data_IF_428742247605
#
_entry.id   IF_428742247605
#
_cell.length_a   1.000
_cell.length_b   1.000
_cell.length_c   1.000
_cell.angle_alpha   90.00
_cell.angle_beta   90.00
_cell.angle_gamma   90.00
#
_symmetry.space_group_name_H-M   'P 1'
#
loop_
_entity.id
_entity.type
_entity.pdbx_description
1 polymer ?
#
# COMPACT_ATOMS: atom_id res chain seq x y z
N UNK A 1 -1.38 24.50 -5.55
CA UNK A 1 -0.88 23.40 -6.02
C UNK A 1 1.09 23.26 -5.43
N UNK A 2 1.02 21.67 -5.12
CA UNK A 2 2.38 21.77 -4.52
C UNK A 2 3.99 22.36 -4.80
N UNK A 3 4.84 23.06 -4.61
CA UNK A 3 5.66 24.12 -4.80
C UNK A 3 7.15 22.83 -5.17
N UNK A 4 7.45 23.02 -6.71
CA UNK A 4 8.19 21.66 -6.78
C UNK A 4 9.89 21.34 -5.45
N UNK A 5 9.82 22.58 -4.37
CA UNK A 5 10.50 22.11 -3.22
C UNK A 5 9.60 21.06 -1.97
N UNK A 6 7.97 21.59 -1.79
CA UNK A 6 7.83 19.94 -1.42
C UNK A 6 8.00 19.14 -2.04
N UNK A 7 7.98 18.71 -3.26
CA UNK A 7 8.02 17.33 -3.87
C UNK A 7 8.97 16.42 -3.52
N UNK A 8 10.07 17.38 -4.01
CA UNK A 8 11.54 16.91 -3.08
C UNK A 8 11.72 16.46 -2.28
N UNK A 9 11.59 17.18 -0.93
CA UNK A 9 11.56 17.08 0.26
C UNK A 9 10.68 16.08 0.77
N UNK A 10 8.93 15.55 0.00
CA UNK A 10 8.63 14.46 -0.07
C UNK A 10 9.20 13.07 -0.06
N UNK A 11 9.64 13.43 -1.75
CA UNK A 11 10.43 12.01 -2.43
C UNK A 11 11.70 11.67 -1.63
N UNK A 12 12.71 12.77 -0.79
CA UNK A 12 14.11 12.39 0.47
C UNK A 12 13.22 11.82 0.94
N UNK A 13 12.32 12.41 2.27
CA UNK A 13 11.58 12.08 3.54
C UNK A 13 11.78 10.70 3.08
N UNK A 14 10.87 9.97 2.30
CA UNK A 14 9.94 8.72 2.31
C UNK A 14 11.03 7.75 1.37
N UNK A 15 12.35 8.09 0.50
CA UNK A 15 13.07 6.97 -0.03
C UNK A 15 13.56 6.32 0.95
N UNK A 16 14.05 7.15 1.73
CA UNK A 16 15.07 6.39 3.11
C UNK A 16 14.64 5.68 4.16
N UNK A 17 13.33 5.84 4.29
CA UNK A 17 12.59 5.06 5.26
C UNK A 17 12.75 3.89 5.25
N UNK A 18 13.02 2.74 6.21
CA UNK A 18 12.92 1.53 6.39
C UNK A 18 12.54 1.29 7.62
N UNK A 19 11.71 0.17 8.30
CA UNK A 19 11.38 -0.57 9.74
C UNK A 19 10.12 0.41 10.18
N UNK A 20 9.12 -0.04 11.54
CA UNK A 20 8.21 0.57 11.75
C UNK A 20 7.39 1.03 10.62
N UNK A 21 6.20 -0.29 10.19
CA UNK A 21 5.78 -0.73 8.93
C UNK A 21 4.20 0.40 9.17
N UNK A 22 3.69 0.61 10.04
CA UNK A 22 2.19 0.90 10.40
C UNK A 22 2.49 2.69 10.56
N UNK A 23 2.88 2.96 12.01
CA UNK A 23 3.28 4.44 11.52
C UNK A 23 4.04 5.04 10.04
N UNK A 24 4.66 4.59 9.59
CA UNK A 24 5.09 5.21 8.49
C UNK A 24 3.83 5.04 7.18
N UNK A 25 3.50 3.87 7.45
CA UNK A 25 2.27 4.17 6.42
C UNK A 25 1.01 5.17 6.75
N UNK A 26 0.33 5.69 8.04
CA UNK A 26 -0.14 6.83 7.63
C UNK A 26 0.45 7.92 7.69
N UNK A 27 1.08 8.05 8.03
CA UNK A 27 2.40 9.43 7.82
C UNK A 27 2.86 9.61 6.42
N UNK A 28 2.87 8.58 5.68
CA UNK A 28 3.15 8.85 4.32
C UNK A 28 1.57 9.31 3.32
N UNK A 29 0.77 8.37 3.54
CA UNK A 29 -0.45 8.41 3.19
C UNK A 29 -0.87 9.88 3.40
N UNK A 30 -0.84 10.63 4.87
CA UNK A 30 -1.38 12.31 5.20
C UNK A 30 -0.40 12.77 3.81
N UNK A 31 0.92 12.27 4.09
CA UNK A 31 1.83 13.43 3.26
C UNK A 31 1.55 13.33 1.86
N UNK A 32 1.33 12.18 1.26
CA UNK A 32 1.04 12.21 -0.06
C UNK A 32 -0.35 12.89 -0.33
N UNK A 33 -1.51 12.89 0.61
CA UNK A 33 -2.98 13.54 0.31
C UNK A 33 -2.52 15.27 -0.05
N UNK A 34 -1.83 16.11 1.43
CA UNK A 34 -1.17 16.88 1.52
C UNK A 34 -0.38 17.51 0.14
N UNK A 35 0.63 16.47 -0.69
CA UNK A 35 1.01 16.87 -2.07
C UNK A 35 0.06 16.78 -2.68
N UNK A 36 -1.18 16.51 -3.16
CA UNK A 36 -1.57 16.13 -3.66
C UNK A 36 -3.23 17.45 -4.12
N UNK A 37 -2.58 17.67 -2.81
CA UNK A 37 -3.87 19.29 -2.55
C UNK A 37 -5.66 18.01 -2.42
N UNK A 38 -5.92 16.92 -1.62
CA UNK A 38 -6.73 16.39 -1.36
C UNK A 38 -6.87 16.01 -0.36
N UNK A 39 -8.43 15.87 0.41
CA UNK A 39 -8.19 15.63 2.17
C UNK A 39 -7.64 14.49 2.48
N UNK A 40 -7.25 14.59 3.47
CA UNK A 40 -6.76 13.12 4.21
C UNK A 40 -7.62 12.13 5.05
N UNK A 41 -6.85 11.29 5.23
CA UNK A 41 -7.97 10.08 6.02
C UNK A 41 -8.37 10.73 7.43
N UNK A 42 -9.83 10.37 7.87
CA UNK A 42 -10.08 11.09 9.01
C UNK A 42 -9.68 9.32 10.14
N UNK A 43 -9.91 10.31 11.47
CA UNK A 43 -9.79 9.33 12.78
C UNK A 43 -10.96 8.55 12.76
N UNK A 44 -10.43 7.33 12.92
CA UNK A 44 -11.64 6.28 13.15
C UNK A 44 -12.15 6.62 14.04
N UNK A 45 -13.54 6.51 13.93
CA UNK A 45 -15.20 6.79 14.83
C UNK A 45 -14.99 4.94 15.65
N UNK A 46 -16.03 5.38 16.58
CA UNK A 46 -16.40 3.71 17.19
C UNK A 46 -17.22 3.51 16.49
N UNK A 47 -18.50 4.04 15.90
CA UNK A 47 -19.60 3.52 14.84
C UNK A 47 -18.65 3.46 13.37
N UNK A 48 -18.34 2.01 12.98
CA UNK A 48 -17.64 2.12 11.65
C UNK A 48 -18.61 2.40 10.50
N UNK A 49 -19.92 2.40 10.18
CA UNK A 49 -20.61 2.60 9.70
C UNK A 49 -20.25 4.03 9.36
N UNK A 50 -19.63 4.80 10.21
CA UNK A 50 -19.35 6.36 9.61
C UNK A 50 -17.88 6.84 9.21
N UNK A 51 -17.10 5.64 9.12
CA UNK A 51 -15.58 5.51 8.91
C UNK A 51 -15.67 4.97 7.29
N UNK A 52 -16.34 6.27 6.85
CA UNK A 52 -15.56 6.23 5.01
C UNK A 52 -14.44 6.61 4.69
N UNK A 53 -13.81 7.36 4.99
CA UNK A 53 -12.51 7.59 4.67
C UNK A 53 -11.76 7.97 6.30
N UNK A 54 -11.08 6.65 6.43
CA UNK A 54 -10.43 6.02 7.15
C UNK A 54 -8.86 5.37 7.68
N UNK A 55 -8.29 5.41 8.14
CA UNK A 55 -6.99 4.49 8.27
C UNK A 55 -7.52 3.14 9.15
N UNK A 56 -7.00 2.05 8.83
CA UNK A 56 -7.05 0.75 9.34
C UNK A 56 -8.55 0.48 9.75
N UNK A 57 -9.39 0.63 8.63
CA UNK A 57 -10.63 0.42 8.43
C UNK A 57 -10.99 -1.39 8.47
N UNK A 58 -11.99 -1.57 9.76
CA UNK A 58 -12.15 -2.76 10.12
C UNK A 58 -12.86 -3.55 9.29
N UNK A 59 -12.99 -5.22 8.54
CA UNK A 59 -13.30 -5.72 7.74
C UNK A 59 -13.87 -7.16 8.45
N UNK A 60 -14.79 -8.04 8.05
CA UNK A 60 -15.33 -9.21 8.51
C UNK A 60 -15.36 -10.35 7.21
N UNK A 61 -14.08 -11.11 7.40
CA UNK A 61 -14.19 -11.74 6.27
C UNK A 61 -14.98 -13.05 6.84
N UNK A 62 -15.61 -13.71 5.84
CA UNK A 62 -16.57 -15.11 5.77
C UNK A 62 -15.60 -16.08 5.30
N UNK A 63 -15.14 -17.22 5.94
CA UNK A 63 -14.17 -18.27 5.77
C UNK A 63 -15.13 -19.26 5.09
N UNK A 64 -16.16 -19.12 4.48
CA UNK A 64 -17.00 -20.13 4.12
C UNK A 64 -17.33 -21.34 4.73
N UNK A 65 -16.91 -21.81 6.09
CA UNK A 65 -17.28 -22.58 7.41
C UNK A 65 -18.17 -21.75 8.46
N UNK A 66 -18.94 -20.98 7.75
CA UNK A 66 -19.52 -20.35 9.36
C UNK A 66 -18.91 -19.62 9.93
N UNK A 67 -17.46 -19.67 10.44
CA UNK A 67 -16.40 -18.64 10.94
C UNK A 67 -16.31 -17.32 10.04
N UNK A 68 -15.85 -16.57 10.50
CA UNK A 68 -15.10 -14.70 10.63
C UNK A 68 -13.93 -14.67 10.79
N UNK A 69 -13.21 -14.34 10.05
CA UNK A 69 -12.14 -14.15 10.48
C UNK A 69 -12.01 -12.28 10.21
N UNK A 70 -11.10 -11.38 11.22
CA UNK A 70 -10.90 -10.01 11.79
C UNK A 70 -10.06 -9.50 10.43
N UNK A 71 -10.14 -8.29 9.88
CA UNK A 71 -9.00 -8.00 8.80
C UNK A 71 -9.25 -6.56 8.95
N UNK A 72 -8.20 -5.76 8.62
CA UNK A 72 -7.89 -4.12 8.80
C UNK A 72 -7.03 -3.69 7.29
N UNK A 73 -8.14 -2.98 6.84
CA UNK A 73 -7.57 -2.04 5.67
C UNK A 73 -6.80 -0.84 6.53
N UNK A 74 -5.51 -0.99 5.08
CA UNK A 74 -4.65 -0.06 5.68
C UNK A 74 -5.41 1.64 5.32
N UNK A 75 -5.60 1.65 4.50
CA UNK A 75 -6.58 3.40 4.33
C UNK A 75 -7.86 2.39 3.15
N UNK A 76 -8.99 3.12 3.62
CA UNK A 76 -10.05 3.00 2.78
C UNK A 76 -10.85 4.28 2.51
N UNK A 77 -10.99 4.39 1.32
CA UNK A 77 -12.24 5.35 0.81
C UNK A 77 -13.55 4.85 0.33
N UNK A 78 -14.88 5.00 0.99
CA UNK A 78 -15.82 4.75 0.18
C UNK A 78 -16.13 5.11 -0.62
N UNK A 79 -16.44 4.45 -2.33
CA UNK A 79 -16.42 4.33 -3.31
C UNK A 79 -15.74 4.85 -4.09
N UNK A 80 -14.66 5.29 -3.36
CA UNK A 80 -13.15 5.64 -4.32
C UNK A 80 -11.67 4.28 -4.28
N UNK A 81 -11.61 3.88 -3.13
CA UNK A 81 -10.26 2.94 -2.74
C UNK A 81 -10.17 2.28 -1.42
N UNK A 82 -9.07 0.85 -1.77
CA UNK A 82 -8.92 0.36 -0.71
C UNK A 82 -7.58 0.82 -1.13
N UNK A 83 -6.43 0.92 -0.17
CA UNK A 83 -4.96 1.16 -0.08
C UNK A 83 -4.39 -0.15 1.00
N UNK A 84 -3.87 -1.03 0.23
CA UNK A 84 -2.58 -1.75 1.26
C UNK A 84 -1.47 -1.16 1.10
N UNK A 85 -1.18 -0.82 2.31
CA UNK A 85 0.65 -0.51 2.21
C UNK A 85 1.24 -1.76 2.81
N UNK A 86 2.65 -1.83 2.05
CA UNK A 86 3.94 -2.46 2.17
C UNK A 86 4.99 -1.43 2.43
N UNK A 87 6.02 -2.11 3.62
CA UNK A 87 7.37 -1.33 3.46
C UNK A 87 8.39 -2.37 3.42
N UNK A 88 8.81 -2.01 2.38
CA UNK A 88 10.15 -2.26 1.66
C UNK A 88 11.26 -2.16 2.13
N UNK A 89 12.43 -2.47 2.79
CA UNK A 89 13.51 -2.19 3.19
C UNK A 89 14.55 -1.79 2.04
N UNK A 90 15.05 -0.26 2.13
CA UNK A 90 15.96 0.20 1.16
C UNK A 90 17.33 -0.50 2.10
N UNK A 91 17.43 -0.29 3.55
CA UNK A 91 18.55 -0.76 4.10
C UNK A 91 19.65 -2.13 3.53
N UNK A 92 18.57 -2.89 2.98
CA UNK A 92 19.17 -4.61 2.20
C UNK A 92 20.10 -3.89 0.97
N UNK A 93 19.50 -3.02 0.21
CA UNK A 93 20.64 -2.22 -1.24
C UNK A 93 22.13 -2.27 -0.47
N UNK A 94 22.16 -1.68 0.30
CA UNK A 94 23.29 -1.12 0.97
C UNK A 94 24.35 -2.62 1.77
N UNK A 95 23.22 -3.52 2.04
CA UNK A 95 24.13 -4.16 3.04
C UNK A 95 24.44 -5.51 2.05
N UNK A 96 23.53 -5.25 0.80
CA UNK A 96 23.99 -6.56 -0.50
C UNK A 96 25.24 -5.89 -1.04
N UNK A 97 25.51 -4.32 -1.07
CA UNK A 97 27.26 -4.28 -1.61
C UNK A 97 28.08 -4.79 -0.80
N UNK A 98 27.99 -4.94 0.53
CA UNK A 98 29.06 -5.36 1.34
C UNK A 98 29.40 -7.15 1.88
N UNK A 99 28.03 -8.04 1.57
CA UNK A 99 28.75 -9.38 0.97
C UNK A 99 29.02 -9.39 2.41
N UNK A 100 28.15 -9.73 3.66
CA UNK A 100 28.50 -10.52 5.02
C UNK A 100 26.97 -11.27 5.50
N UNK A 101 27.66 -12.93 5.35
CA UNK A 101 26.39 -13.65 5.76
C UNK A 101 26.63 -14.26 6.98
N UNK A 102 25.24 -13.75 8.01
CA UNK A 102 24.82 -15.38 8.89
C UNK A 102 23.37 -15.91 9.03
N UNK A 103 23.58 -17.13 8.43
CA UNK A 103 22.83 -17.92 7.38
C UNK A 103 21.94 -18.77 8.08
N UNK A 104 21.07 -18.95 7.06
CA UNK A 104 19.33 -20.04 7.27
C UNK A 104 19.59 -20.92 6.02
N UNK A 105 19.48 -22.04 5.13
CA UNK A 105 19.44 -22.67 4.38
C UNK A 105 19.50 -21.90 2.65
N UNK A 106 19.09 -20.68 3.11
CA UNK A 106 20.03 -19.53 1.75
C UNK A 106 20.34 -18.51 2.59
N UNK A 107 20.64 -18.19 3.79
CA UNK A 107 21.46 -17.35 4.52
C UNK A 107 20.83 -16.12 5.46
N UNK A 108 19.53 -16.62 6.08
CA UNK A 108 19.11 -15.42 6.71
C UNK A 108 18.76 -16.13 8.27
N UNK A 109 18.47 -15.25 9.01
CA UNK A 109 18.22 -14.88 10.75
C UNK A 109 16.58 -14.60 10.98
N UNK A 110 15.53 -15.23 11.71
CA UNK A 110 14.23 -14.39 11.69
C UNK A 110 14.22 -13.30 12.42
N UNK A 111 15.10 -12.93 13.12
CA UNK A 111 15.47 -11.75 14.11
C UNK A 111 15.56 -10.26 12.89
N UNK A 112 16.72 -10.90 11.86
CA UNK A 112 16.53 -10.32 10.11
C UNK A 112 15.33 -9.98 9.19
N UNK A 113 14.50 -11.59 9.32
CA UNK A 113 13.59 -11.31 8.42
C UNK A 113 12.21 -10.80 8.66
N UNK A 114 12.16 -10.35 10.36
CA UNK A 114 11.20 -9.69 10.83
C UNK A 114 11.88 -7.79 10.51
N UNK A 115 13.02 -7.63 10.62
CA UNK A 115 13.21 -6.40 10.50
C UNK A 115 13.63 -5.36 9.05
N UNK A 116 13.74 -6.93 8.68
CA UNK A 116 13.39 -6.59 6.44
C UNK A 116 12.08 -6.14 5.85
N UNK A 117 10.73 -6.01 7.02
CA UNK A 117 9.73 -5.62 6.06
C UNK A 117 9.78 -6.74 5.37
N UNK A 118 8.92 -5.80 4.18
CA UNK A 118 8.56 -6.13 2.55
C UNK A 118 10.06 -6.72 1.73
N UNK A 119 10.13 -8.00 1.29
CA UNK A 119 11.19 -8.15 0.18
C UNK A 119 11.79 -7.35 -0.22
N UNK A 120 13.02 -7.25 -0.77
CA UNK A 120 14.51 -6.61 -1.48
C UNK A 120 13.71 -5.84 -3.25
N UNK A 121 13.27 -4.62 -2.66
CA UNK A 121 12.95 -4.31 -3.62
C UNK A 121 13.58 -4.69 -5.32
N UNK A 122 13.06 -4.97 -5.96
CA UNK A 122 13.29 -5.17 -7.65
C UNK A 122 13.83 -7.16 -7.65
N UNK A 123 13.47 -7.81 -6.62
CA UNK A 123 13.70 -9.55 -6.62
C UNK A 123 12.64 -9.86 -6.98
N UNK A 124 12.26 -11.06 -7.13
CA UNK A 124 10.94 -11.93 -7.55
C UNK A 124 10.34 -11.99 -6.19
N UNK A 125 10.92 -12.23 -4.98
CA UNK A 125 10.09 -11.87 -3.43
C UNK A 125 9.39 -10.77 -3.34
N UNK A 126 10.29 -9.29 -3.98
CA UNK A 126 9.26 -7.88 -3.82
C UNK A 126 8.06 -8.29 -4.92
N UNK A 127 8.38 -8.60 -6.00
CA UNK A 127 6.99 -8.76 -6.95
C UNK A 127 6.11 -9.52 -6.33
N UNK A 128 6.20 -10.99 -6.01
CA UNK A 128 5.11 -11.88 -5.07
C UNK A 128 4.79 -11.35 -3.83
N UNK A 129 5.69 -10.50 -3.26
CA UNK A 129 4.96 -9.39 -2.03
C UNK A 129 4.09 -8.37 -2.32
N UNK A 130 4.19 -7.55 -4.01
CA UNK A 130 3.57 -7.25 -4.36
C UNK A 130 1.82 -7.62 -4.49
N UNK A 131 1.88 -9.18 -5.38
CA UNK A 131 0.80 -9.11 -5.48
C UNK A 131 0.14 -10.03 -4.75
N UNK A 132 0.48 -10.51 -3.55
CA UNK A 132 0.12 -10.79 -2.41
C UNK A 132 -0.86 -9.68 -1.44
N UNK A 133 -0.40 -8.47 -2.03
CA UNK A 133 -0.84 -7.81 -0.93
C UNK A 133 -1.74 -7.24 -2.14
N UNK A 134 -1.63 -7.06 -3.34
CA UNK A 134 -3.35 -7.08 -4.59
C UNK A 134 -4.17 -8.09 -3.93
N UNK A 135 -4.06 -9.61 -3.82
CA UNK A 135 -4.67 -10.34 -3.19
C UNK A 135 -5.38 -9.78 -2.14
N UNK A 136 -4.73 -9.17 -1.22
CA UNK A 136 -5.17 -8.86 0.34
C UNK A 136 -6.07 -8.06 -0.04
N UNK A 137 -6.11 -7.07 -0.84
CA UNK A 137 -6.63 -5.91 -1.18
C UNK A 137 -8.12 -6.44 -1.82
N UNK A 138 -7.89 -7.40 -2.70
CA UNK A 138 -9.14 -7.79 -2.93
C UNK A 138 -9.71 -8.65 -2.41
N UNK A 139 -9.60 -9.68 -1.22
CA UNK A 139 -10.17 -10.05 -0.06
C UNK A 139 -10.91 -9.35 0.95
N UNK A 140 -10.28 -8.03 1.11
CA UNK A 140 -11.17 -6.83 1.80
C UNK A 140 -11.62 -6.21 0.93
N UNK A 141 -11.73 -6.07 -0.49
CA UNK A 141 -12.98 -5.32 -1.15
C UNK A 141 -14.45 -6.43 -1.23
N UNK A 142 -13.83 -7.61 -0.84
CA UNK A 142 -15.14 -8.77 -0.86
C UNK A 142 -15.90 -9.17 0.77
N UNK A 143 -15.14 -8.22 1.60
CA UNK A 143 -15.58 -8.37 2.68
C UNK A 143 -16.44 -6.50 3.14
N UNK A 144 -16.16 -6.12 2.22
CA UNK A 144 -17.20 -4.43 2.47
C UNK A 144 -18.40 -4.74 2.73
N UNK A 145 -19.28 -4.09 3.38
CA UNK A 145 -20.53 -4.01 3.59
C UNK A 145 -21.45 -3.42 2.15
N UNK A 146 -22.75 -4.46 2.28
CA UNK A 146 -23.08 -4.68 0.61
C UNK A 146 -23.58 -3.41 -0.02
N UNK A 147 -23.69 -2.56 0.82
CA UNK A 147 -24.36 -1.24 0.19
C UNK A 147 -23.13 -0.62 0.61
N UNK A 148 -22.18 -0.77 0.04
CA UNK A 148 -20.83 0.05 -0.11
C UNK A 148 -20.41 -0.25 -1.52
N UNK A 149 -20.54 -1.79 -1.79
CA UNK A 149 -20.26 -2.05 -3.29
C UNK A 149 -19.25 -2.46 -2.85
N UNK A 150 -18.82 -2.64 -4.47
CA UNK A 150 -16.80 -2.83 -4.77
C UNK A 150 -16.61 -1.35 -5.04
N UNK A 151 -14.96 -1.11 -4.54
CA UNK A 151 -14.60 0.24 -4.77
C UNK A 151 -13.58 0.06 -6.58
N UNK A 152 -14.11 1.09 -7.01
CA UNK A 152 -13.41 1.65 -8.00
C UNK A 152 -11.53 0.79 -8.43
N UNK A 153 -11.04 1.36 -7.32
CA UNK A 153 -9.57 1.13 -7.40
C UNK A 153 -9.31 0.42 -5.99
N UNK A 154 -8.25 -0.46 -6.26
CA UNK A 154 -7.71 -0.76 -5.44
C UNK A 154 -5.68 -0.31 -5.65
N UNK A 155 -5.30 -0.16 -4.72
CA UNK A 155 -4.22 0.63 -4.61
C UNK A 155 -2.74 0.05 -3.82
N UNK A 156 -1.65 -0.44 -4.46
CA UNK A 156 -0.96 -1.23 -3.29
C UNK A 156 0.45 -0.69 -3.02
N UNK A 157 0.55 -0.10 -2.10
CA UNK A 157 1.91 0.69 -1.48
C UNK A 157 3.01 0.23 -1.00
N UNK A 158 3.92 0.75 -1.65
CA UNK A 158 5.26 -0.02 -1.16
C UNK A 158 5.77 1.43 -0.81
N UNK A 159 5.87 1.82 0.63
CA UNK A 159 6.05 3.24 0.77
C UNK A 159 7.46 3.52 0.90
N UNK A 160 7.75 4.42 0.13
CA UNK A 160 8.58 5.38 -0.08
C UNK A 160 9.23 4.73 -1.43
N UNK A 161 8.43 4.43 -2.27
CA UNK A 161 8.95 3.75 -3.52
C UNK A 161 8.23 3.89 -4.67
N UNK A 162 6.74 2.91 -4.84
CA UNK A 162 5.62 2.98 -5.26
C UNK A 162 4.37 2.87 -5.05
N UNK A 163 3.39 3.09 -5.79
CA UNK A 163 1.90 3.04 -5.84
C UNK A 163 1.74 2.34 -6.79
N UNK A 164 0.93 0.73 -6.71
CA UNK A 164 0.59 0.01 -7.91
C UNK A 164 -1.03 0.40 -7.89
N UNK A 165 -1.71 0.73 -8.91
CA UNK A 165 -3.04 1.06 -9.05
C UNK A 165 -3.92 -0.22 -10.12
N UNK A 166 -4.87 -0.37 -9.78
CA UNK A 166 -5.38 -1.82 -10.18
C UNK A 166 -7.21 -0.71 -10.51
N UNK A 167 -7.71 -1.48 -11.26
CA UNK A 167 -8.62 -0.96 -11.32
C UNK A 167 -10.15 -1.87 -11.92
N UNK A 168 -11.48 -1.69 -11.42
CA UNK A 168 -12.56 -2.64 -11.84
C UNK A 168 -13.78 -2.07 -12.25
N UNK A 169 -13.43 -1.16 -13.28
CA UNK A 169 -14.82 -0.36 -13.50
C UNK A 169 -16.17 -0.57 -13.92
N UNK A 170 -16.15 -2.34 -14.01
CA UNK A 170 -17.85 -2.75 -13.61
C UNK A 170 -18.55 -3.18 -12.62
N UNK A 171 -17.88 -2.74 -11.61
CA UNK A 171 -18.38 -2.77 -10.37
C UNK A 171 -18.59 -4.65 -9.77
N UNK A 172 -18.26 -5.20 -10.20
CA UNK A 172 -18.49 -6.33 -10.07
C UNK A 172 -17.51 -7.17 -9.16
N UNK A 173 -15.83 -6.51 -9.08
CA UNK A 173 -15.15 -7.07 -7.96
C UNK A 173 -14.58 -8.15 -8.26
N UNK A 174 -14.25 -8.57 -9.74
CA UNK A 174 -14.09 -9.45 -10.04
C UNK A 174 -12.98 -9.84 -10.86
N UNK A 175 -12.58 -8.42 -11.60
CA UNK A 175 -11.31 -8.47 -12.45
C UNK A 175 -10.82 -7.17 -12.44
N UNK A 176 -10.03 -6.53 -11.07
CA UNK A 176 -8.83 -5.46 -10.71
C UNK A 176 -7.97 -5.94 -11.87
N UNK A 177 -7.58 -5.19 -12.87
CA UNK A 177 -6.63 -5.07 -13.72
C UNK A 177 -5.92 -3.51 -14.05
N UNK A 178 -4.60 -3.63 -14.09
CA UNK A 178 -3.60 -2.79 -14.03
C UNK A 178 -3.99 -1.58 -14.99
N UNK A 179 -4.06 -0.57 -14.05
CA UNK A 179 -4.75 0.63 -14.30
C UNK A 179 -3.30 1.84 -14.49
N UNK A 180 -3.57 2.88 -15.52
CA UNK A 180 -4.25 2.53 -16.87
C UNK A 180 -3.64 1.83 -17.92
N UNK A 181 -2.65 1.31 -17.67
CA UNK A 181 -2.01 0.16 -18.35
C UNK A 181 -1.03 -0.87 -17.64
N UNK A 182 -0.47 -2.10 -18.52
CA UNK A 182 0.57 -2.29 -18.53
C UNK A 182 1.73 -1.75 -17.90
N UNK A 183 1.88 -0.90 -18.50
CA UNK A 183 3.34 -0.06 -18.34
C UNK A 183 3.30 1.08 -17.30
N UNK A 184 2.27 1.80 -16.90
CA UNK A 184 1.58 3.19 -16.59
C UNK A 184 1.50 2.73 -14.79
N UNK A 185 0.87 1.56 -14.58
CA UNK A 185 -0.09 1.01 -13.73
C UNK A 185 0.64 1.06 -12.16
N UNK A 186 2.18 1.30 -12.32
CA UNK A 186 3.31 1.66 -11.08
C UNK A 186 3.90 2.82 -11.17
N UNK A 187 2.97 3.62 -10.52
CA UNK A 187 3.54 4.82 -10.16
C UNK A 187 4.63 4.74 -9.00
N UNK A 188 5.68 5.21 -9.78
CA UNK A 188 7.15 5.69 -8.69
C UNK A 188 6.84 6.65 -8.28
N UNK A 189 7.58 6.54 -6.91
CA UNK A 189 7.49 7.45 -5.93
C UNK A 189 8.32 9.06 -6.82
N UNK A 190 9.57 8.77 -7.73
CA UNK A 190 10.31 9.24 -8.54
C UNK A 190 9.40 10.01 -9.58
N UNK A 191 8.30 9.59 -10.07
CA UNK A 191 7.12 9.90 -11.08
C UNK A 191 6.57 11.11 -10.55
N UNK A 192 6.07 11.39 -9.25
CA UNK A 192 5.59 12.33 -8.22
C UNK A 192 6.16 13.98 -8.67
N UNK A 193 7.43 13.90 -9.44
CA UNK A 193 7.84 15.12 -9.75
C UNK A 193 6.57 15.69 -11.44
N UNK A 194 6.39 14.82 -12.08
CA UNK A 194 5.82 14.69 -13.36
C UNK A 194 4.14 15.77 -12.80
N UNK A 195 3.69 16.68 -12.96
CA UNK A 195 2.57 17.14 -13.09
C UNK A 195 1.65 16.48 -13.54
N UNK A 196 1.12 15.74 -14.72
CA UNK A 196 0.54 15.08 -15.08
C UNK A 196 0.36 13.47 -14.71
N UNK A 197 1.38 13.26 -13.51
CA UNK A 197 0.75 12.33 -12.46
C UNK A 197 0.23 12.55 -11.08
N UNK A 198 -0.23 13.66 -11.25
CA UNK A 198 -0.10 14.15 -9.76
C UNK A 198 -1.84 14.40 -9.74
N UNK A 199 -2.14 15.20 -11.43
CA UNK A 199 -3.51 15.83 -11.42
C UNK A 199 -4.29 14.21 -11.77
#
# INVERSE_FOLDING_TARGET
MAEPSDIETFIAEWRGTGGSELANTQSFINGLARLLGVDPPRGAKADDTANDYVFERRVFQNNGDGTESFGRIDCYKRGCFILEAKQGSEADRAAADKGEDDLDIFGQTAKTRVARGTARRGTPGWAKAMVQAKGQAERYAKALPIDHGWPPFLLVADIGYCIEVYADFTGTGKAYAQFPDRARYRIMLEDLRDEAVRD
#
